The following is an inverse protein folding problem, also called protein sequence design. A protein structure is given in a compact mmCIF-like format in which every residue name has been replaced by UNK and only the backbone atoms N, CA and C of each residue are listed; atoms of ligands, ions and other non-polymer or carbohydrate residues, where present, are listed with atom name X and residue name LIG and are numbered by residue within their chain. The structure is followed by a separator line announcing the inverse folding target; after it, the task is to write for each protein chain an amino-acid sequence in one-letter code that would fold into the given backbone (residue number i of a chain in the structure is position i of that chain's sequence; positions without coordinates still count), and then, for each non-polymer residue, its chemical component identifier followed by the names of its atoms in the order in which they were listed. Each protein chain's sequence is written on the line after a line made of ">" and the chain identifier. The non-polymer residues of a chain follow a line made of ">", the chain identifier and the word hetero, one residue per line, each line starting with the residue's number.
data_IF_727020141366
#
_entry.id   IF_727020141366
#
_cell.length_a   1.000
_cell.length_b   1.000
_cell.length_c   1.000
_cell.angle_alpha   90.00
_cell.angle_beta   90.00
_cell.angle_gamma   90.00
#
_symmetry.space_group_name_H-M   'P 1'
#
loop_
_entity.id
_entity.type
_entity.pdbx_description
1 polymer ?
#
# COMPACT_ATOMS: atom_id res chain seq x y z
N UNK A 1 -0.44 -38.50 8.29
CA UNK A 1 -0.08 -37.59 7.75
C UNK A 1 1.63 -37.62 7.55
N UNK A 2 2.04 -37.56 6.39
CA UNK A 2 3.29 -37.45 5.92
C UNK A 2 3.97 -36.14 6.78
N UNK A 3 5.45 -37.36 7.92
CA UNK A 3 6.09 -36.22 8.24
C UNK A 3 7.35 -35.66 7.75
N UNK A 4 7.83 -34.58 8.40
CA UNK A 4 9.45 -34.64 7.00
C UNK A 4 10.64 -35.26 7.75
N UNK A 5 11.34 -36.00 7.23
CA UNK A 5 12.44 -36.66 7.73
C UNK A 5 13.50 -36.00 8.66
N UNK A 6 13.74 -34.89 7.99
CA UNK A 6 14.90 -33.91 8.77
C UNK A 6 13.97 -32.68 8.61
N UNK A 7 14.65 -31.67 9.61
CA UNK A 7 14.73 -30.27 9.57
C UNK A 7 15.70 -29.77 8.35
N UNK A 8 14.83 -28.88 7.40
CA UNK A 8 15.44 -27.82 6.68
C UNK A 8 16.67 -26.88 6.76
N UNK A 9 17.78 -27.06 6.47
CA UNK A 9 18.63 -26.06 6.68
C UNK A 9 18.37 -24.75 6.41
N UNK A 10 19.21 -23.56 7.36
CA UNK A 10 18.31 -22.58 7.29
C UNK A 10 18.58 -21.98 5.68
N UNK A 11 19.38 -22.04 5.04
CA UNK A 11 19.64 -21.73 3.68
C UNK A 11 18.66 -21.93 2.97
N UNK A 12 18.20 -23.27 3.20
CA UNK A 12 17.33 -24.10 2.37
C UNK A 12 15.77 -23.21 2.54
N UNK A 13 15.47 -22.83 3.73
CA UNK A 13 14.48 -21.71 4.60
C UNK A 13 14.56 -20.41 4.07
N UNK A 14 15.94 -19.59 3.76
CA UNK A 14 16.19 -18.36 2.96
C UNK A 14 16.22 -18.08 1.36
N UNK A 15 16.29 -19.29 1.08
CA UNK A 15 16.17 -19.63 -0.77
C UNK A 15 15.03 -19.66 -0.85
N UNK A 16 14.06 -20.14 -0.13
CA UNK A 16 12.65 -20.53 -0.62
C UNK A 16 11.91 -18.96 -0.48
N UNK A 17 12.52 -18.43 0.81
CA UNK A 17 12.09 -17.12 1.29
C UNK A 17 12.39 -15.57 0.37
N UNK A 18 13.28 -15.97 -0.05
CA UNK A 18 13.40 -14.77 -1.26
C UNK A 18 12.82 -14.26 -2.16
N UNK A 19 12.06 -15.33 -2.92
CA UNK A 19 10.72 -14.99 -3.49
C UNK A 19 9.67 -14.58 -3.32
N UNK A 20 9.45 -14.00 -1.92
CA UNK A 20 7.75 -13.61 -1.02
C UNK A 20 8.24 -12.42 -0.72
N UNK A 21 8.72 -11.55 -1.61
CA UNK A 21 9.27 -10.18 -1.62
C UNK A 21 7.41 -9.68 -1.62
N UNK A 22 7.38 -8.00 -1.28
CA UNK A 22 6.37 -7.60 -1.15
C UNK A 22 6.69 -6.65 -2.23
N UNK A 23 5.29 -6.46 -3.18
CA UNK A 23 5.49 -5.44 -4.60
C UNK A 23 4.90 -4.06 -3.81
N UNK A 24 5.19 -3.16 -4.18
CA UNK A 24 4.93 -1.77 -3.53
C UNK A 24 3.53 -1.59 -4.61
N UNK A 25 2.76 -0.90 -4.02
CA UNK A 25 1.59 -0.81 -4.80
C UNK A 25 0.91 0.90 -5.38
N UNK A 26 0.85 1.08 -6.60
CA UNK A 26 0.90 2.47 -7.43
C UNK A 26 -0.21 2.89 -6.73
N UNK A 27 -0.05 4.25 -6.45
CA UNK A 27 -0.64 5.16 -6.38
C UNK A 27 -1.23 6.04 -7.07
N UNK A 28 -2.45 6.72 -7.44
CA UNK A 28 -2.79 7.74 -8.34
C UNK A 28 -3.17 9.05 -7.67
N UNK A 29 -3.33 10.29 -8.18
CA UNK A 29 -3.38 11.09 -7.00
C UNK A 29 -5.00 11.73 -7.93
N UNK A 30 -6.30 11.62 -7.45
CA UNK A 30 -7.66 12.33 -7.68
C UNK A 30 -7.03 13.48 -7.78
N UNK A 31 -8.09 13.92 -9.56
CA UNK A 31 -8.60 15.27 -9.96
C UNK A 31 -9.35 16.37 -8.65
N UNK A 32 -9.94 16.00 -8.21
CA UNK A 32 -10.95 16.60 -7.49
C UNK A 32 -10.91 17.09 -6.02
N UNK A 33 -9.68 15.93 -4.88
CA UNK A 33 -9.53 16.37 -4.06
C UNK A 33 -8.04 15.91 -3.46
N UNK A 34 -6.97 15.77 -4.56
CA UNK A 34 -6.01 15.37 -4.76
C UNK A 34 -5.20 14.49 -3.43
N UNK A 35 -6.38 13.83 -3.00
CA UNK A 35 -5.53 12.37 -2.07
C UNK A 35 -5.10 11.46 -3.28
N UNK A 36 -4.43 10.46 -2.83
CA UNK A 36 -3.91 9.10 -3.33
C UNK A 36 -4.90 8.06 -3.19
N UNK A 37 -5.16 7.75 -4.36
CA UNK A 37 -6.21 6.57 -4.62
C UNK A 37 -5.76 5.65 -5.31
N UNK A 38 -6.29 4.42 -5.33
CA UNK A 38 -5.78 2.95 -6.24
C UNK A 38 -6.40 4.04 -7.33
N UNK A 39 -5.24 2.95 -8.50
CA UNK A 39 -5.99 3.01 -9.74
C UNK A 39 -7.27 2.19 -10.03
N UNK A 40 -7.83 2.49 -10.83
CA UNK A 40 -9.75 2.16 -11.57
C UNK A 40 -10.08 2.10 -10.05
N UNK A 41 -10.46 2.95 -9.08
CA UNK A 41 -10.94 2.50 -8.11
C UNK A 41 -11.88 4.07 -7.42
N UNK A 42 -12.81 4.20 -7.02
CA UNK A 42 -13.65 5.06 -6.91
C UNK A 42 -13.30 6.20 -5.70
N UNK A 43 -12.42 6.83 -5.99
CA UNK A 43 -12.18 7.96 -4.53
C UNK A 43 -12.94 7.66 -3.12
N UNK A 44 -11.97 7.34 -2.25
CA UNK A 44 -12.98 7.45 -1.00
C UNK A 44 -13.65 8.49 -0.22
N UNK A 45 -13.01 9.70 -0.15
CA UNK A 45 -13.16 10.77 0.03
C UNK A 45 -14.08 11.56 -0.10
N UNK A 46 -13.80 11.72 -1.82
CA UNK A 46 -15.03 12.65 -2.75
C UNK A 46 -16.01 11.89 -3.60
N UNK A 47 -16.15 10.82 -3.51
CA UNK A 47 -17.06 9.79 -4.27
C UNK A 47 -17.17 9.92 -5.92
N UNK A 48 -16.09 10.13 -6.56
CA UNK A 48 -15.79 10.05 -7.95
C UNK A 48 -14.85 9.97 -8.64
N UNK A 49 -15.59 8.89 -9.55
CA UNK A 49 -14.83 8.08 -11.02
C UNK A 49 -14.97 9.23 -12.19
N UNK A 50 -13.44 9.16 -12.18
CA UNK A 50 -13.69 9.41 -14.26
C UNK A 50 -14.24 10.83 -14.28
N UNK A 51 -14.15 11.65 -13.71
CA UNK A 51 -14.65 13.29 -13.18
C UNK A 51 -15.90 13.22 -13.05
N UNK A 52 -16.95 12.00 -13.03
CA UNK A 52 -18.47 11.71 -12.59
C UNK A 52 -18.55 11.57 -10.88
N UNK A 53 -19.47 11.99 -10.31
CA UNK A 53 -19.97 11.25 -9.15
C UNK A 53 -20.57 10.95 -8.99
N UNK A 54 -20.49 9.52 -8.32
CA UNK A 54 -20.78 7.80 -8.41
C UNK A 54 -21.48 7.68 -6.72
N UNK A 55 -20.64 8.42 -5.96
CA UNK A 55 -21.07 8.30 -4.28
C UNK A 55 -21.86 10.11 -4.21
N UNK A 56 -23.08 9.91 -3.68
CA UNK A 56 -23.66 10.78 -2.74
C UNK A 56 -22.74 10.93 -1.46
N UNK A 57 -21.47 10.87 -1.24
CA UNK A 57 -21.44 11.31 0.03
C UNK A 57 -21.94 12.04 1.17
N UNK A 58 -22.89 11.86 2.31
CA UNK A 58 -23.03 13.02 3.05
C UNK A 58 -21.78 13.12 4.39
N UNK A 59 -21.05 14.17 3.76
CA UNK A 59 -19.81 14.57 4.43
C UNK A 59 -20.04 14.52 6.00
N UNK A 60 -19.23 14.00 6.53
CA UNK A 60 -18.77 13.40 8.05
C UNK A 60 -17.14 14.44 7.74
N UNK A 61 -16.94 15.42 8.34
CA UNK A 61 -15.69 16.35 8.35
C UNK A 61 -15.78 15.51 10.27
N UNK A 62 -14.67 15.00 10.26
CA UNK A 62 -14.29 14.70 11.81
C UNK A 62 -12.82 14.73 11.61
N UNK A 63 -12.02 15.64 11.53
CA UNK A 63 -10.38 15.66 12.09
C UNK A 63 -9.73 14.91 12.83
N UNK A 64 -8.65 14.59 11.91
CA UNK A 64 -7.44 14.18 12.66
C UNK A 64 -6.42 14.73 11.74
N UNK A 65 -5.78 15.90 11.35
CA UNK A 65 -4.71 16.30 11.31
C UNK A 65 -2.99 15.10 11.74
N UNK A 66 -2.03 14.62 11.04
CA UNK A 66 -0.69 14.97 10.96
C UNK A 66 -0.23 15.01 9.65
N UNK A 67 0.62 15.75 9.39
CA UNK A 67 1.96 15.63 8.69
C UNK A 67 3.21 16.59 9.51
N UNK A 68 4.31 16.76 9.05
CA UNK A 68 4.92 15.55 8.02
C UNK A 68 6.16 15.09 8.73
N UNK A 69 7.36 15.12 7.46
CA UNK A 69 8.65 14.25 7.42
C UNK A 69 9.17 12.67 7.75
N UNK A 70 9.93 12.47 6.94
CA UNK A 70 11.19 12.23 6.57
C UNK A 70 11.79 12.10 5.19
N UNK A 71 12.67 13.34 4.16
CA UNK A 71 13.61 12.72 3.64
C UNK A 71 14.78 12.00 4.87
N UNK A 72 16.10 11.09 3.80
CA UNK A 72 17.04 10.62 4.21
C UNK A 72 16.70 8.90 4.88
N UNK A 73 17.15 8.12 4.36
CA UNK A 73 18.65 8.01 4.34
C UNK A 73 18.92 7.80 2.97
N UNK A 74 19.89 8.32 2.77
CA UNK A 74 20.94 7.55 1.82
C UNK A 74 21.99 7.21 2.30
N UNK A 75 22.76 6.09 2.00
CA UNK A 75 24.19 5.19 2.06
C UNK A 75 23.91 4.59 3.50
N UNK A 76 24.50 3.40 3.59
CA UNK A 76 24.93 1.99 4.55
C UNK A 76 24.11 0.89 4.20
N UNK A 77 24.39 0.19 3.46
CA UNK A 77 25.24 -1.24 4.12
C UNK A 77 25.99 -1.76 2.82
N UNK A 78 27.26 -1.79 3.47
CA UNK A 78 28.47 -2.47 3.01
C UNK A 78 28.12 -4.06 2.76
#
# INVERSE_FOLDING_TARGET
>A
MSVPKKRRTRSSVKNRQSHDALKKIKLATCPKCKEKILTHTVCGNCGTYKGKQVLVQKIKKSASAKTPTDKENKEDNK
#
